data_IF_641040834643
#
_entry.id   IF_641040834643
#
_cell.length_a   1.000
_cell.length_b   1.000
_cell.length_c   1.000
_cell.angle_alpha   90.00
_cell.angle_beta   90.00
_cell.angle_gamma   90.00
#
_symmetry.space_group_name_H-M   'P 1'
#
loop_
_entity.id
_entity.type
_entity.pdbx_description
1 polymer ?
#
# COMPACT_ATOMS: atom_id res chain seq x y z
N UNK A 1 4.29 35.70 -28.02
CA UNK A 1 4.66 33.92 -27.57
C UNK A 1 3.79 32.96 -27.78
N UNK A 2 3.90 31.99 -27.81
CA UNK A 2 2.78 30.43 -27.75
C UNK A 2 2.60 30.33 -26.96
N UNK A 3 1.16 30.04 -27.01
CA UNK A 3 0.57 29.71 -25.21
C UNK A 3 1.57 28.44 -24.34
N UNK A 4 2.07 27.28 -25.09
CA UNK A 4 2.86 26.42 -24.64
C UNK A 4 4.20 26.83 -24.35
N UNK A 5 4.67 27.71 -25.23
CA UNK A 5 5.74 28.38 -24.31
C UNK A 5 5.92 29.30 -23.29
N UNK A 6 4.68 29.72 -22.68
CA UNK A 6 4.34 30.62 -21.57
C UNK A 6 3.80 29.48 -20.52
N UNK A 7 2.89 28.11 -21.26
CA UNK A 7 3.02 27.45 -20.48
C UNK A 7 4.36 26.61 -19.99
N UNK A 8 5.43 26.46 -20.78
CA UNK A 8 6.92 26.31 -20.47
C UNK A 8 7.66 26.93 -19.10
N UNK A 9 7.24 28.27 -19.29
CA UNK A 9 7.45 29.50 -18.58
C UNK A 9 6.97 28.91 -17.37
N UNK A 10 5.61 29.19 -17.44
CA UNK A 10 4.81 28.90 -16.19
C UNK A 10 5.06 27.68 -15.15
N UNK A 11 5.49 26.30 -16.17
CA UNK A 11 5.69 25.54 -15.32
C UNK A 11 6.26 25.04 -14.83
N UNK A 12 7.57 26.23 -14.76
CA UNK A 12 8.81 26.10 -13.93
C UNK A 12 8.48 25.87 -12.46
N UNK A 13 7.67 26.48 -12.05
CA UNK A 13 7.33 26.98 -10.60
C UNK A 13 6.30 26.18 -10.10
N UNK A 14 6.35 24.83 -10.79
CA UNK A 14 5.66 23.75 -10.49
C UNK A 14 6.34 22.73 -9.92
N UNK A 15 5.50 21.60 -8.79
CA UNK A 15 6.57 20.83 -8.52
C UNK A 15 6.60 19.63 -9.42
N UNK A 16 7.81 18.95 -9.34
CA UNK A 16 8.60 18.33 -10.56
C UNK A 16 7.86 17.27 -10.92
N UNK A 17 7.10 16.89 -10.07
CA UNK A 17 6.36 15.45 -10.67
C UNK A 17 5.02 16.62 -11.50
N UNK A 18 4.48 17.44 -11.43
CA UNK A 18 3.06 18.09 -12.17
C UNK A 18 3.94 18.55 -13.19
N UNK A 19 5.41 18.88 -13.87
CA UNK A 19 6.12 19.06 -14.93
C UNK A 19 6.22 18.27 -15.53
N UNK A 20 6.88 16.80 -15.04
CA UNK A 20 6.32 15.47 -15.60
C UNK A 20 5.17 15.14 -16.69
N UNK A 21 3.95 15.41 -15.62
CA UNK A 21 2.45 15.16 -16.45
C UNK A 21 2.45 16.36 -17.59
N UNK A 22 2.28 17.58 -17.14
CA UNK A 22 2.92 18.33 -18.36
C UNK A 22 3.82 17.73 -19.90
N UNK A 23 4.61 16.99 -19.43
CA UNK A 23 5.60 16.68 -20.46
C UNK A 23 4.47 15.73 -21.44
N UNK A 24 4.29 14.70 -20.26
CA UNK A 24 3.66 13.12 -20.70
C UNK A 24 2.49 13.59 -21.47
N UNK A 25 1.45 14.75 -21.36
CA UNK A 25 0.37 15.40 -21.85
C UNK A 25 0.67 16.14 -23.16
N UNK A 26 1.58 16.25 -22.99
CA UNK A 26 2.26 17.24 -24.70
C UNK A 26 2.44 16.45 -25.65
N UNK A 27 3.34 15.22 -25.43
CA UNK A 27 3.63 14.30 -26.29
C UNK A 27 2.80 13.38 -26.60
N UNK A 28 2.19 12.85 -25.57
CA UNK A 28 0.74 11.45 -25.89
C UNK A 28 -0.42 12.41 -25.97
N UNK A 29 -0.72 13.59 -25.14
CA UNK A 29 -1.93 14.41 -25.57
C UNK A 29 -3.12 13.39 -24.68
N UNK A 30 -3.17 12.30 -23.90
CA UNK A 30 -3.80 12.05 -22.45
C UNK A 30 -2.64 11.34 -21.65
N UNK A 31 -2.85 11.28 -20.86
CA UNK A 31 -2.56 10.14 -19.61
C UNK A 31 -2.91 8.81 -19.48
N UNK A 32 -2.51 7.62 -19.31
CA UNK A 32 -2.92 6.62 -19.04
C UNK A 32 -3.33 6.28 -17.18
N UNK A 33 -4.30 5.06 -17.12
CA UNK A 33 -3.96 4.69 -15.70
C UNK A 33 -2.38 4.84 -14.98
N UNK A 34 -1.85 3.64 -15.63
CA UNK A 34 0.02 3.78 -15.61
C UNK A 34 0.64 4.90 -15.04
N UNK A 35 -0.07 5.58 -16.19
CA UNK A 35 0.61 7.42 -16.53
C UNK A 35 0.38 8.13 -14.68
N UNK A 36 -0.63 7.92 -14.29
CA UNK A 36 -1.42 8.49 -13.07
C UNK A 36 -1.15 7.62 -12.65
N UNK A 37 -0.87 6.64 -12.05
CA UNK A 37 0.04 5.54 -11.05
C UNK A 37 1.39 6.13 -10.88
N UNK A 38 2.56 6.04 -11.57
CA UNK A 38 3.53 6.69 -11.72
C UNK A 38 3.94 7.87 -11.52
N UNK A 39 2.79 8.95 -11.54
CA UNK A 39 2.94 10.51 -11.32
C UNK A 39 2.80 10.35 -9.17
N UNK A 40 1.91 9.67 -9.03
CA UNK A 40 1.47 9.06 -8.05
C UNK A 40 2.98 8.86 -6.83
N UNK A 41 3.53 7.68 -7.74
CA UNK A 41 4.75 7.38 -6.77
C UNK A 41 5.95 8.22 -7.02
N UNK A 42 6.10 9.44 -8.18
CA UNK A 42 6.72 11.01 -8.48
C UNK A 42 6.47 11.65 -7.41
N UNK A 43 5.23 11.63 -7.01
CA UNK A 43 4.79 13.06 -5.72
C UNK A 43 5.37 12.28 -4.39
N UNK A 44 5.38 11.05 -4.13
CA UNK A 44 5.86 10.28 -3.08
C UNK A 44 6.92 10.41 -3.03
N UNK A 45 7.67 10.39 -3.75
CA UNK A 45 9.33 10.49 -3.86
C UNK A 45 9.87 11.58 -3.33
N UNK A 46 9.40 12.65 -4.16
CA UNK A 46 9.58 13.89 -3.58
C UNK A 46 9.37 14.68 -1.91
N UNK A 47 8.38 13.51 -1.47
CA UNK A 47 8.53 14.13 0.33
C UNK A 47 9.04 12.83 1.21
N UNK A 48 10.07 11.89 0.19
CA UNK A 48 10.46 10.58 1.01
C UNK A 48 9.27 9.41 0.98
N UNK A 49 8.00 9.93 0.80
CA UNK A 49 7.33 8.80 1.13
C UNK A 49 7.49 7.35 0.31
N UNK A 50 8.45 7.28 -0.45
CA UNK A 50 8.75 6.31 -1.85
C UNK A 50 9.60 6.55 -2.19
N UNK A 51 10.47 5.17 -3.04
CA UNK A 51 11.94 5.51 -3.46
C UNK A 51 12.20 6.52 -4.55
N UNK A 52 13.28 7.02 -4.39
CA UNK A 52 13.28 8.18 -4.92
C UNK A 52 13.93 7.57 -6.56
N UNK A 53 12.66 8.69 -7.15
CA UNK A 53 12.68 8.17 -8.73
C UNK A 53 13.02 9.43 -9.93
N UNK A 54 14.14 9.56 -10.50
CA UNK A 54 13.59 10.95 -11.29
C UNK A 54 12.18 11.12 -12.01
N UNK A 55 12.62 12.28 -11.93
CA UNK A 55 11.58 13.23 -12.91
C UNK A 55 11.77 13.68 -14.32
N UNK A 56 11.24 13.59 -15.07
CA UNK A 56 11.81 13.98 -16.80
C UNK A 56 10.48 15.40 -16.79
N UNK A 57 10.98 16.60 -16.59
CA UNK A 57 10.50 17.70 -16.45
C UNK A 57 9.87 18.30 -17.80
N UNK A 58 8.63 18.57 -18.44
CA UNK A 58 8.46 20.03 -19.40
C UNK A 58 9.76 20.53 -19.65
N UNK A 59 10.24 20.26 -21.19
CA UNK A 59 11.53 20.87 -21.01
C UNK A 59 11.77 21.79 -22.78
N UNK A 60 11.99 22.40 -23.35
CA UNK A 60 12.10 23.01 -24.57
C UNK A 60 11.75 22.30 -25.85
N UNK A 61 12.64 21.52 -26.00
CA UNK A 61 12.22 20.07 -26.69
C UNK A 61 11.20 19.49 -26.62
N UNK A 62 10.48 19.66 -25.84
CA UNK A 62 9.22 18.95 -25.86
C UNK A 62 7.85 19.73 -26.11
N UNK A 63 8.12 21.22 -26.17
CA UNK A 63 7.21 22.12 -26.60
C UNK A 63 7.68 22.75 -28.13
N UNK A 64 6.99 22.77 -29.05
CA UNK A 64 7.29 23.05 -30.29
C UNK A 64 7.41 24.48 -29.92
N UNK A 65 8.63 25.20 -30.54
CA UNK A 65 9.18 26.21 -30.61
C UNK A 65 8.71 26.73 -32.05
N UNK A 66 8.79 28.44 -31.51
CA UNK A 66 8.72 29.24 -32.73
C UNK A 66 10.49 28.72 -33.08
N UNK A 67 10.37 27.51 -34.25
CA UNK A 67 10.88 27.95 -34.88
C UNK A 67 11.52 29.45 -35.87
N UNK A 68 11.91 30.34 -35.49
CA UNK A 68 12.46 31.64 -36.32
C UNK A 68 12.80 31.19 -37.61
N UNK A 69 12.34 29.99 -38.21
CA UNK A 69 12.41 29.62 -39.66
C UNK A 69 11.14 30.82 -40.74
N UNK A 70 11.24 30.30 -41.68
CA UNK A 70 10.52 30.80 -42.64
C UNK A 70 9.22 30.14 -42.80
N UNK A 71 8.13 30.67 -43.02
CA UNK A 71 7.12 30.06 -43.12
C UNK A 71 6.87 29.14 -44.04
N UNK A 72 6.17 27.83 -43.62
CA UNK A 72 6.07 26.84 -44.44
C UNK A 72 5.26 27.10 -45.24
N UNK A 73 4.61 26.83 -46.53
CA UNK A 73 3.32 26.67 -47.12
C UNK A 73 3.51 24.92 -48.22
N UNK A 74 2.47 24.84 -47.84
CA UNK A 74 2.05 23.34 -48.70
C UNK A 74 2.09 24.00 -50.24
N UNK A 75 2.38 23.26 -51.30
CA UNK A 75 2.47 23.86 -52.70
C UNK A 75 1.16 22.54 -53.21
N UNK A 76 2.07 21.20 -53.05
CA UNK A 76 0.69 20.38 -53.39
C UNK A 76 0.84 18.85 -52.60
N UNK A 77 -0.09 17.79 -52.28
CA UNK A 77 0.40 16.31 -52.50
C UNK A 77 0.29 15.32 -53.63
N UNK A 78 0.99 14.76 -54.05
CA UNK A 78 0.76 13.89 -54.61
C UNK A 78 1.15 12.41 -54.35
N UNK A 79 -0.34 11.40 -54.62
CA UNK A 79 -0.67 10.68 -54.10
C UNK A 79 0.06 9.63 -55.31
N UNK A 80 0.77 8.74 -55.18
CA UNK A 80 1.42 7.73 -56.17
C UNK A 80 0.26 6.53 -56.26
N UNK A 81 0.06 5.79 -54.97
CA UNK A 81 -1.00 4.58 -54.82
C UNK A 81 -0.96 4.26 -53.40
N UNK A 82 -1.85 3.65 -52.64
CA UNK A 82 -2.31 3.00 -51.74
C UNK A 82 -2.71 3.31 -50.49
N UNK A 83 -3.55 4.97 -50.97
CA UNK A 83 -4.13 5.75 -50.25
C UNK A 83 -5.81 5.97 -50.01
N UNK A 84 -6.39 5.23 -49.32
CA UNK A 84 -8.25 5.05 -49.89
C UNK A 84 -8.57 4.65 -50.86
N UNK A 85 -9.11 5.18 -51.70
CA UNK A 85 -9.68 4.78 -52.98
C UNK A 85 -9.32 5.96 -53.93
N UNK A 86 -8.47 6.79 -53.89
CA UNK A 86 -7.58 7.96 -54.30
C UNK A 86 -7.13 7.16 -55.76
N UNK A 87 -7.28 7.70 -56.63
CA UNK A 87 -6.44 7.83 -57.95
C UNK A 87 -5.36 7.70 -58.27
N UNK A 88 -4.66 6.51 -58.31
CA UNK A 88 -3.73 6.48 -59.00
C UNK A 88 -2.90 7.61 -59.49
N UNK A 89 -1.70 8.36 -59.51
CA UNK A 89 -0.89 9.36 -59.83
C UNK A 89 -1.53 10.91 -59.97
N UNK A 90 -2.21 10.84 -58.67
CA UNK A 90 -3.45 12.22 -58.65
C UNK A 90 -2.52 13.28 -57.60
N UNK A 91 -2.56 14.54 -58.37
CA UNK A 91 -1.86 15.71 -57.69
C UNK A 91 -2.97 16.57 -57.24
N UNK A 92 -3.14 16.73 -55.99
CA UNK A 92 -3.54 17.73 -55.00
C UNK A 92 -3.03 19.25 -55.03
N UNK A 93 -3.34 20.25 -55.32
CA UNK A 93 -2.76 21.50 -55.33
C UNK A 93 -3.07 22.45 -54.23
N UNK A 94 -2.52 23.25 -53.78
CA UNK A 94 -2.99 23.99 -53.27
C UNK A 94 -2.21 25.79 -53.43
N UNK A 95 -3.19 26.67 -53.53
CA UNK A 95 -3.37 28.14 -53.54
C UNK A 95 -2.39 28.77 -52.27
N UNK A 96 -2.13 29.80 -52.56
CA UNK A 96 -0.79 31.23 -51.85
C UNK A 96 -2.13 31.37 -50.42
N UNK A 97 -3.43 30.98 -50.27
CA UNK A 97 -3.75 31.40 -49.16
C UNK A 97 -4.97 30.38 -48.90
N UNK A 98 -6.70 30.52 -48.84
CA UNK A 98 -7.43 29.85 -48.67
C UNK A 98 -7.58 28.59 -49.95
N UNK A 99 -7.60 27.62 -50.03
CA UNK A 99 -7.50 26.11 -50.53
C UNK A 99 -8.99 25.84 -50.84
N UNK A 100 -10.39 25.88 -51.04
CA UNK A 100 -11.35 24.81 -50.73
C UNK A 100 -11.26 23.64 -51.51
N UNK A 101 -11.51 22.70 -51.20
CA UNK A 101 -11.54 21.31 -52.02
C UNK A 101 -12.95 20.66 -51.29
N UNK A 102 -13.82 20.49 -52.22
CA UNK A 102 -15.46 20.07 -52.01
C UNK A 102 -15.62 18.79 -53.25
N UNK A 103 -16.57 18.33 -52.94
CA UNK A 103 -16.96 16.85 -53.80
C UNK A 103 -18.29 16.23 -52.57
N UNK A 104 -18.66 14.78 -53.45
CA UNK A 104 -19.62 14.56 -52.68
C UNK A 104 -18.65 13.37 -51.68
N UNK A 105 -19.99 12.87 -50.93
CA UNK A 105 -19.15 11.83 -49.72
C UNK A 105 -18.60 10.78 -50.33
N UNK A 106 -17.82 10.13 -50.30
CA UNK A 106 -16.66 9.35 -50.74
C UNK A 106 -15.91 10.25 -51.74
N UNK A 107 -15.43 10.99 -52.36
CA UNK A 107 -15.03 11.65 -52.60
C UNK A 107 -13.09 11.76 -52.77
N UNK A 108 -12.99 10.77 -51.56
CA UNK A 108 -11.56 10.99 -51.14
C UNK A 108 -10.82 12.14 -50.85
N UNK A 109 -11.61 12.80 -50.17
CA UNK A 109 -11.63 14.07 -49.19
C UNK A 109 -10.82 13.65 -48.05
N UNK A 110 -11.58 12.81 -47.12
CA UNK A 110 -10.69 12.68 -46.11
C UNK A 110 -9.36 11.54 -46.14
N UNK A 111 -9.10 11.16 -47.47
CA UNK A 111 -7.89 10.39 -47.71
C UNK A 111 -6.70 11.40 -48.12
N UNK A 112 -6.77 12.18 -48.44
CA UNK A 112 -5.79 13.50 -48.30
C UNK A 112 -5.57 14.16 -46.87
N UNK A 113 -6.71 14.34 -45.46
CA UNK A 113 -6.35 14.67 -44.56
C UNK A 113 -5.85 13.63 -43.81
N UNK A 114 -5.63 12.34 -44.54
CA UNK A 114 -5.07 11.50 -43.65
C UNK A 114 -3.51 11.74 -43.71
N UNK A 115 -3.40 11.79 -45.37
CA UNK A 115 -1.79 11.79 -45.35
C UNK A 115 -1.16 13.03 -44.99
N UNK A 116 -2.18 14.33 -44.68
CA UNK A 116 -1.39 15.41 -43.86
C UNK A 116 -1.44 14.89 -42.62
N UNK A 117 -2.47 14.56 -41.52
CA UNK A 117 -2.23 13.80 -40.30
C UNK A 117 -1.03 12.78 -40.30
N UNK A 118 -0.57 12.31 -41.49
CA UNK A 118 0.83 11.07 -41.44
C UNK A 118 2.08 12.26 -41.74
N UNK A 119 1.97 12.55 -42.42
CA UNK A 119 3.17 13.95 -42.76
C UNK A 119 3.61 14.83 -41.33
N UNK A 120 2.12 15.81 -41.12
CA UNK A 120 2.62 16.88 -40.56
C UNK A 120 2.16 16.28 -39.20
N UNK A 121 2.12 17.36 -38.10
CA UNK A 121 1.93 17.10 -36.91
C UNK A 121 0.48 17.72 -36.69
N UNK A 122 -0.14 16.48 -36.44
CA UNK A 122 -1.64 16.44 -35.98
C UNK A 122 -2.23 15.82 -34.81
N UNK A 123 -3.42 16.23 -33.52
CA UNK A 123 -3.68 15.85 -32.67
C UNK A 123 -4.47 14.46 -33.28
N UNK A 124 -4.20 13.18 -32.93
CA UNK A 124 -5.07 11.99 -33.30
C UNK A 124 -4.37 11.47 -34.67
N UNK A 125 -2.88 10.96 -34.43
CA UNK A 125 -2.37 10.72 -35.58
C UNK A 125 -2.88 9.39 -36.14
N UNK A 126 -3.71 9.47 -37.30
CA UNK A 126 -4.25 8.28 -38.28
C UNK A 126 -3.49 7.29 -39.09
N UNK A 127 -3.41 6.26 -38.88
CA UNK A 127 -3.39 5.11 -39.76
C UNK A 127 -3.64 5.56 -41.30
N UNK A 128 -2.75 5.92 -42.83
CA UNK A 128 -3.25 5.83 -43.63
C UNK A 128 -4.18 4.51 -43.93
N UNK A 129 -5.07 4.81 -44.43
CA UNK A 129 -5.75 3.10 -44.76
C UNK A 129 -5.65 2.68 -46.36
N UNK A 130 -5.35 1.73 -46.63
CA UNK A 130 -5.67 1.57 -48.15
C UNK A 130 -7.54 1.21 -48.71
N UNK A 131 -6.91 1.11 -50.07
CA UNK A 131 -8.72 0.88 -50.70
C UNK A 131 -9.48 -1.12 -50.35
N UNK A 132 -10.37 -0.60 -49.48
CA UNK A 132 -10.99 -1.67 -48.72
C UNK A 132 -12.06 -2.35 -49.76
N UNK A 133 -11.95 -1.61 -51.09
CA UNK A 133 -13.30 -1.84 -52.00
C UNK A 133 -11.97 -2.86 -53.59
N UNK A 134 -11.06 -2.67 -53.07
CA UNK A 134 -10.62 -3.32 -54.33
C UNK A 134 -10.20 -5.07 -54.53
N UNK A 135 -10.55 -5.70 -53.58
CA UNK A 135 -10.85 -7.20 -53.22
C UNK A 135 -9.42 -7.86 -53.46
N UNK A 136 -8.61 -6.52 -53.37
CA UNK A 136 -7.06 -7.15 -53.17
C UNK A 136 -6.65 -6.40 -51.72
N UNK A 137 -5.40 -7.30 -51.59
CA UNK A 137 -4.34 -6.67 -50.83
C UNK A 137 -3.87 -5.64 -50.59
N UNK A 138 -4.41 -4.52 -49.51
CA UNK A 138 -3.74 -3.18 -50.08
C UNK A 138 -2.23 -2.83 -50.30
N UNK A 139 -1.83 -2.36 -51.35
CA UNK A 139 -0.88 -1.44 -51.37
C UNK A 139 -0.12 -0.48 -50.18
N UNK A 140 1.30 -0.57 -50.31
CA UNK A 140 1.23 0.17 -49.38
C UNK A 140 1.49 1.81 -49.82
N UNK A 141 1.01 2.89 -49.07
CA UNK A 141 0.96 4.18 -49.33
C UNK A 141 1.97 4.85 -49.70
N UNK A 142 2.12 5.08 -50.98
CA UNK A 142 3.35 6.07 -51.22
C UNK A 142 2.87 7.05 -51.47
N UNK A 143 3.67 8.64 -51.14
CA UNK A 143 3.09 9.60 -51.17
C UNK A 143 4.21 10.88 -51.12
N UNK A 144 3.98 11.83 -51.90
CA UNK A 144 4.87 12.87 -51.47
C UNK A 144 4.42 14.43 -51.20
N UNK A 145 5.01 15.07 -50.33
CA UNK A 145 4.36 16.19 -50.43
C UNK A 145 4.81 17.61 -50.49
N UNK A 146 5.26 18.48 -51.76
CA UNK A 146 5.96 19.66 -51.92
C UNK A 146 5.18 21.03 -51.25
N UNK A 147 6.49 21.50 -50.56
CA UNK A 147 6.33 22.55 -49.69
C UNK A 147 7.23 23.66 -49.68
N UNK A 148 7.30 25.08 -49.52
CA UNK A 148 7.91 26.18 -50.07
C UNK A 148 8.58 26.10 -48.29
N UNK A 149 9.71 27.16 -48.25
CA UNK A 149 9.80 27.18 -46.87
C UNK A 149 10.21 28.96 -47.32
N UNK A 150 9.62 30.05 -46.73
CA UNK A 150 9.96 31.18 -46.35
C UNK A 150 9.60 31.79 -48.38
N UNK A 151 10.81 32.51 -48.58
CA UNK A 151 10.60 32.87 -50.00
C UNK A 151 12.02 32.27 -51.10
N UNK A 152 12.00 30.58 -50.69
CA UNK A 152 12.56 29.39 -51.58
C UNK A 152 11.90 29.59 -53.06
N UNK A 153 12.44 29.95 -53.93
CA UNK A 153 11.64 29.74 -55.23
C UNK A 153 11.17 28.50 -55.46
N UNK A 154 12.09 27.59 -55.06
CA UNK A 154 12.15 26.18 -55.45
C UNK A 154 11.26 25.00 -54.69
N UNK A 155 10.07 24.65 -54.42
CA UNK A 155 9.59 23.99 -53.39
C UNK A 155 10.60 22.30 -52.95
N UNK A 156 10.37 22.16 -51.89
CA UNK A 156 10.96 21.28 -51.33
C UNK A 156 10.01 20.11 -51.27
N UNK A 157 10.42 18.90 -51.46
CA UNK A 157 9.51 17.16 -51.66
C UNK A 157 9.85 16.26 -50.68
N UNK A 158 8.90 16.12 -49.59
CA UNK A 158 8.63 14.75 -48.86
C UNK A 158 8.59 13.59 -49.55
N UNK A 159 8.90 12.66 -49.55
CA UNK A 159 8.53 11.21 -50.13
C UNK A 159 8.28 10.31 -48.87
N UNK A 160 7.77 10.42 -47.85
CA UNK A 160 7.13 9.46 -46.74
C UNK A 160 7.90 8.88 -46.16
N UNK A 161 9.40 9.13 -46.36
CA UNK A 161 10.07 7.86 -45.43
C UNK A 161 10.85 8.48 -44.47
N UNK A 162 10.65 9.45 -43.58
CA UNK A 162 11.58 10.69 -42.80
C UNK A 162 10.79 11.30 -42.33
N UNK A 163 11.25 11.72 -40.51
CA UNK A 163 10.38 13.26 -40.06
C UNK A 163 11.30 14.26 -40.53
N UNK A 164 10.09 15.26 -41.45
CA UNK A 164 10.63 16.19 -41.96
C UNK A 164 10.66 17.80 -41.09
N UNK A 165 11.67 18.23 -40.21
CA UNK A 165 11.35 19.29 -39.93
C UNK A 165 10.55 20.67 -39.77
N UNK A 166 10.41 20.65 -41.15
CA UNK A 166 9.52 21.95 -41.80
C UNK A 166 8.12 21.33 -42.19
N UNK A 167 7.58 19.89 -42.97
CA UNK A 167 6.56 19.39 -42.85
C UNK A 167 6.03 19.72 -41.62
N UNK A 168 6.41 18.98 -40.62
CA UNK A 168 6.19 19.24 -39.30
C UNK A 168 5.63 20.19 -38.45
N UNK A 169 5.88 21.56 -38.80
CA UNK A 169 5.60 22.89 -38.97
C UNK A 169 4.05 22.91 -39.41
N UNK A 170 3.37 22.33 -40.38
CA UNK A 170 2.20 22.28 -40.51
C UNK A 170 1.36 21.68 -39.45
N UNK A 171 0.42 22.85 -39.29
CA UNK A 171 -1.06 21.85 -38.27
C UNK A 171 -2.11 22.04 -39.29
N UNK A 172 -2.52 20.51 -39.25
CA UNK A 172 -4.03 19.79 -40.18
C UNK A 172 -4.90 19.84 -38.62
N UNK A 173 -6.63 20.34 -39.44
CA UNK A 173 -7.53 20.55 -38.61
C UNK A 173 -8.49 20.10 -39.02
N UNK A 174 -9.53 18.65 -38.13
CA UNK A 174 -10.66 18.01 -38.79
C UNK A 174 -11.61 18.09 -37.90
N UNK A 175 -12.78 17.35 -38.29
CA UNK A 175 -14.29 17.07 -37.62
C UNK A 175 -13.63 16.52 -36.00
N UNK A 176 -12.80 15.19 -36.51
CA UNK A 176 -12.57 14.28 -35.45
C UNK A 176 -11.13 15.08 -34.75
N UNK A 177 -9.97 16.23 -34.58
CA UNK A 177 -10.15 17.17 -33.78
C UNK A 177 -10.91 18.07 -33.27
N UNK A 178 -11.80 18.42 -33.65
CA UNK A 178 -13.36 18.97 -33.24
C UNK A 178 -14.16 18.45 -32.24
N UNK A 179 -14.11 16.93 -32.62
CA UNK A 179 -15.00 16.30 -31.53
C UNK A 179 -14.26 16.68 -29.73
N UNK A 180 -13.04 16.60 -29.94
CA UNK A 180 -12.42 16.90 -28.49
C UNK A 180 -12.54 17.85 -27.98
N UNK A 181 -13.24 18.91 -28.91
CA UNK A 181 -12.92 20.68 -28.19
C UNK A 181 -14.98 20.70 -28.06
N UNK A 182 -15.66 20.01 -28.85
CA UNK A 182 -17.43 19.73 -28.71
C UNK A 182 -17.76 19.18 -27.43
N UNK A 183 -17.02 17.84 -26.61
CA UNK A 183 -17.29 17.25 -26.16
C UNK A 183 -17.11 17.51 -24.85
N UNK A 184 -16.73 18.98 -24.62
CA UNK A 184 -16.99 19.28 -23.21
C UNK A 184 -17.62 20.93 -23.08
N UNK A 185 -18.43 20.54 -22.33
CA UNK A 185 -19.64 22.02 -22.56
C UNK A 185 -18.55 23.10 -21.92
N UNK A 186 -17.76 23.76 -22.51
CA UNK A 186 -17.50 25.29 -22.19
C UNK A 186 -17.79 26.09 -23.27
N UNK A 187 -18.56 27.34 -21.99
CA UNK A 187 -19.24 28.59 -22.89
C UNK A 187 -18.31 28.92 -23.56
N UNK A 188 -17.18 29.05 -24.37
CA UNK A 188 -16.26 29.41 -24.96
C UNK A 188 -16.40 29.19 -26.57
N UNK A 189 -16.60 30.14 -27.21
CA UNK A 189 -16.16 29.61 -28.65
C UNK A 189 -15.13 29.24 -29.59
N UNK A 190 -14.21 29.28 -28.77
CA UNK A 190 -12.47 28.81 -29.42
C UNK A 190 -11.44 29.03 -28.12
N UNK A 191 -11.15 27.60 -27.92
CA UNK A 191 -9.73 27.60 -26.89
C UNK A 191 -8.40 27.20 -27.76
N UNK A 192 -7.63 28.67 -27.49
CA UNK A 192 -6.76 28.17 -28.34
C UNK A 192 -5.32 26.98 -27.88
N UNK A 193 -4.73 26.03 -29.04
CA UNK A 193 -3.75 25.22 -28.93
C UNK A 193 -2.75 25.34 -27.80
N UNK A 194 -2.92 24.09 -26.22
CA UNK A 194 -2.50 24.42 -25.75
C UNK A 194 -2.98 24.89 -23.89
N UNK A 195 -4.21 25.27 -24.32
CA UNK A 195 -5.06 25.90 -22.95
C UNK A 195 -5.15 24.94 -22.58
N UNK A 196 -5.72 23.68 -23.36
CA UNK A 196 -6.63 22.46 -23.10
C UNK A 196 -5.64 21.61 -21.82
N UNK A 197 -4.07 22.01 -21.80
CA UNK A 197 -2.96 21.29 -20.78
C UNK A 197 -3.80 21.58 -19.31
N UNK A 198 -4.29 22.74 -18.84
CA UNK A 198 -4.50 23.34 -17.89
C UNK A 198 -5.98 22.69 -16.97
N UNK A 199 -6.82 22.09 -17.61
CA UNK A 199 -7.72 21.04 -17.76
C UNK A 199 -7.14 19.45 -17.53
N UNK A 200 -6.68 19.44 -18.35
CA UNK A 200 -6.11 17.79 -18.67
C UNK A 200 -4.94 17.44 -17.51
N UNK A 201 -4.33 18.51 -16.91
CA UNK A 201 -3.39 18.96 -15.68
C UNK A 201 -4.21 18.68 -14.34
N UNK A 202 -5.48 19.39 -14.47
CA UNK A 202 -6.38 19.82 -13.06
C UNK A 202 -7.12 17.91 -13.13
N UNK A 203 -7.52 17.38 -14.20
CA UNK A 203 -8.09 15.81 -14.06
C UNK A 203 -6.70 15.19 -13.78
N UNK A 204 -5.76 15.09 -13.63
CA UNK A 204 -4.18 14.47 -13.40
C UNK A 204 -3.95 14.93 -12.08
N UNK A 205 -4.10 15.51 -11.31
CA UNK A 205 -4.07 16.27 -9.98
C UNK A 205 -4.63 15.44 -8.94
N UNK A 206 -6.23 15.80 -10.05
CA UNK A 206 -7.87 15.11 -9.10
C UNK A 206 -7.31 13.26 -9.14
N UNK A 207 -6.83 12.52 -10.14
CA UNK A 207 -6.50 11.40 -10.01
C UNK A 207 -5.64 10.93 -9.15
N UNK A 208 -4.51 11.60 -8.81
CA UNK A 208 -3.15 11.49 -8.20
C UNK A 208 -3.72 11.70 -6.66
N UNK A 209 -4.53 12.77 -6.45
CA UNK A 209 -5.05 12.83 -5.26
C UNK A 209 -5.93 11.90 -5.00
N UNK A 210 -6.82 11.37 -5.45
CA UNK A 210 -7.95 10.20 -5.12
C UNK A 210 -6.99 8.77 -4.56
N UNK A 211 -6.08 8.66 -5.52
CA UNK A 211 -4.85 7.68 -5.70
C UNK A 211 -4.50 7.77 -3.99
N UNK A 212 -4.00 8.65 -3.84
CA UNK A 212 -3.63 9.33 -2.45
C UNK A 212 -4.26 8.96 -1.33
N UNK A 213 -5.56 9.68 -1.54
CA UNK A 213 -6.60 8.92 -0.58
C UNK A 213 -6.94 7.94 -0.30
N UNK A 214 -6.83 6.75 -1.23
CA UNK A 214 -7.38 5.99 -1.19
C UNK A 214 -6.34 4.94 -0.52
N UNK A 215 -4.86 5.07 -0.70
CA UNK A 215 -3.57 4.49 -0.38
C UNK A 215 -3.62 5.24 1.54
N UNK A 216 -3.90 6.61 1.68
CA UNK A 216 -4.01 6.83 3.28
C UNK A 216 -5.45 5.26 4.07
N UNK A 217 -6.35 5.80 3.15
CA UNK A 217 -7.25 5.32 3.70
C UNK A 217 -7.03 3.76 4.16
N UNK A 218 -6.44 2.59 2.73
CA UNK A 218 -5.74 1.51 3.14
C UNK A 218 -5.13 1.32 4.73
N UNK A 219 -4.43 2.52 4.56
CA UNK A 219 -3.12 2.42 5.65
C UNK A 219 -3.74 3.30 7.29
N UNK A 220 -4.91 4.01 6.94
CA UNK A 220 -5.37 4.43 8.24
C UNK A 220 -6.77 3.31 8.53
N UNK A 221 -6.91 2.13 7.75
CA UNK A 221 -7.75 1.14 8.56
C UNK A 221 -6.60 0.02 8.63
N UNK A 222 -5.87 0.29 10.19
CA UNK A 222 -5.13 -0.64 11.03
C UNK A 222 -5.88 -1.25 11.64
N UNK A 223 -5.62 -2.80 10.80
CA UNK A 223 -5.97 -4.02 11.53
C UNK A 223 -5.64 -4.27 12.74
N UNK A 224 -4.69 -3.46 13.27
CA UNK A 224 -3.63 -3.34 14.59
C UNK A 224 -5.13 -3.40 15.71
N UNK A 225 -6.19 -2.35 15.34
CA UNK A 225 -7.73 -2.09 16.11
C UNK A 225 -7.87 -3.32 16.60
N UNK A 226 -8.14 -4.35 15.32
CA UNK A 226 -9.02 -5.50 15.18
C UNK A 226 -8.42 -6.97 16.04
N UNK A 227 -7.12 -6.50 16.29
CA UNK A 227 -6.29 -7.64 16.55
C UNK A 227 -5.85 -7.29 18.24
N UNK A 228 -5.91 -6.11 18.74
CA UNK A 228 -5.93 -5.17 19.86
C UNK A 228 -6.94 -5.84 21.09
N UNK A 229 -8.44 -5.68 20.30
CA UNK A 229 -9.25 -6.13 20.90
C UNK A 229 -9.31 -7.60 21.07
N UNK A 230 -8.88 -8.76 20.76
CA UNK A 230 -8.30 -9.93 20.67
C UNK A 230 -7.80 -10.68 21.77
N UNK A 231 -6.68 -9.45 22.20
CA UNK A 231 -5.53 -9.49 23.02
C UNK A 231 -6.04 -9.09 24.73
N UNK A 232 -5.67 -10.31 25.80
CA UNK A 232 -6.16 -9.95 26.73
C UNK A 232 -5.49 -8.93 27.28
N UNK A 233 -6.00 -8.09 28.35
CA UNK A 233 -5.71 -6.77 28.70
C UNK A 233 -4.27 -7.66 29.73
N UNK A 234 -3.75 -6.04 30.71
CA UNK A 234 -1.82 -6.94 31.07
C UNK A 234 -1.18 -7.65 30.79
N UNK A 235 -1.03 -8.09 29.09
CA UNK A 235 0.29 -8.66 28.52
C UNK A 235 0.73 -8.02 28.27
N UNK A 236 2.16 -8.91 28.17
CA UNK A 236 3.34 -8.00 27.50
C UNK A 236 2.84 -7.53 26.15
N UNK A 237 2.42 -8.18 25.57
CA UNK A 237 1.71 -7.82 23.60
C UNK A 237 0.30 -6.91 23.99
N UNK A 238 -0.22 -7.02 24.75
CA UNK A 238 -1.42 -6.06 24.73
C UNK A 238 -0.55 -4.51 24.98
N UNK A 239 0.18 -4.52 26.18
CA UNK A 239 1.44 -3.49 26.65
C UNK A 239 2.29 -2.81 25.26
N UNK A 240 2.49 -3.25 24.63
CA UNK A 240 3.48 -2.99 23.67
C UNK A 240 2.77 -2.77 22.22
N UNK A 241 2.03 -3.25 22.24
CA UNK A 241 0.74 -2.58 21.02
C UNK A 241 0.36 -1.68 21.26
N UNK A 242 -0.14 -1.09 22.76
CA UNK A 242 -0.66 0.33 22.59
C UNK A 242 -0.02 1.29 22.92
N UNK A 243 1.45 0.97 23.16
CA UNK A 243 2.28 2.26 22.79
C UNK A 243 3.47 1.83 21.42
N UNK A 244 2.89 1.13 20.44
CA UNK A 244 3.83 1.26 19.18
C UNK A 244 3.34 2.26 18.44
N UNK A 245 4.43 2.62 18.05
CA UNK A 245 4.72 4.07 17.04
C UNK A 245 5.15 3.78 16.02
N UNK A 246 5.83 4.81 15.16
CA UNK A 246 6.88 4.70 14.05
C UNK A 246 8.42 4.30 14.33
N UNK A 247 8.77 4.48 15.64
CA UNK A 247 9.78 3.98 16.17
C UNK A 247 10.07 2.71 16.66
N UNK A 248 8.69 1.87 15.95
CA UNK A 248 9.01 0.08 16.85
C UNK A 248 9.67 -0.39 15.98
N UNK A 249 11.13 -1.17 16.09
CA UNK A 249 11.97 -2.02 15.79
C UNK A 249 10.80 -2.91 15.18
N UNK A 250 11.35 -3.79 13.94
CA UNK A 250 10.60 -4.68 13.82
C UNK A 250 11.19 -5.54 14.95
N UNK A 251 12.09 -5.95 15.20
CA UNK A 251 12.98 -7.24 15.86
C UNK A 251 11.69 -7.42 17.26
N UNK A 252 11.35 -6.00 18.17
CA UNK A 252 10.29 -6.38 19.20
C UNK A 252 9.62 -6.85 18.81
N UNK A 253 8.75 -6.77 17.81
CA UNK A 253 7.84 -7.42 17.29
C UNK A 253 7.76 -9.07 16.72
N UNK A 254 8.93 -9.07 16.85
CA UNK A 254 8.91 -10.24 16.38
C UNK A 254 9.77 -11.51 17.32
N UNK A 255 10.29 -10.49 18.53
CA UNK A 255 10.66 -11.41 19.72
C UNK A 255 8.83 -11.83 20.90
N UNK A 256 8.07 -10.80 20.35
CA UNK A 256 6.99 -11.55 21.34
C UNK A 256 5.61 -12.43 20.77
N UNK A 257 6.38 -12.01 19.06
CA UNK A 257 5.81 -13.03 18.37
C UNK A 257 5.59 -14.38 17.99
N UNK A 258 6.56 -14.80 18.56
CA UNK A 258 7.35 -16.42 19.21
C UNK A 258 6.97 -17.08 20.11
N UNK A 259 6.60 -18.04 20.53
CA UNK A 259 6.98 -18.63 21.98
C UNK A 259 7.87 -19.57 21.92
N UNK A 260 8.86 -19.79 23.33
CA UNK A 260 9.64 -20.97 23.39
C UNK A 260 9.12 -22.02 23.96
N UNK A 261 10.67 -23.05 23.73
CA UNK A 261 9.69 -24.48 23.84
C UNK A 261 10.13 -24.36 25.23
N UNK A 262 10.29 -23.85 26.37
CA UNK A 262 10.01 -23.35 27.88
C UNK A 262 9.29 -23.05 27.95
N UNK A 263 8.20 -22.13 27.10
CA UNK A 263 7.01 -21.45 27.52
C UNK A 263 6.06 -22.95 27.44
N UNK A 264 6.37 -22.86 25.94
CA UNK A 264 5.23 -23.99 25.50
C UNK A 264 5.05 -25.57 26.38
N UNK A 265 6.04 -25.48 26.85
CA UNK A 265 5.85 -26.83 28.41
C UNK A 265 5.42 -26.14 29.41
N UNK A 266 5.77 -24.94 29.85
CA UNK A 266 4.86 -24.63 31.17
C UNK A 266 3.20 -24.13 30.74
N UNK A 267 3.45 -23.90 29.42
CA UNK A 267 2.04 -23.81 29.33
C UNK A 267 0.81 -24.98 29.23
N UNK A 268 1.43 -25.90 28.91
CA UNK A 268 0.98 -27.26 29.05
C UNK A 268 1.14 -28.03 30.46
N UNK A 269 1.92 -27.62 31.27
CA UNK A 269 1.98 -27.64 32.76
C UNK A 269 1.00 -26.64 33.24
N UNK A 270 0.56 -25.68 33.11
CA UNK A 270 -0.62 -24.75 33.51
C UNK A 270 -2.06 -25.29 33.34
N UNK A 271 -1.84 -25.75 31.79
CA UNK A 271 -3.37 -26.10 31.70
C UNK A 271 -3.79 -27.61 32.49
N UNK A 272 -2.48 -28.53 32.69
CA UNK A 272 -3.29 -29.64 33.59
C UNK A 272 -3.32 -29.81 34.72
N UNK A 273 -2.29 -28.31 35.44
CA UNK A 273 -3.04 -27.79 36.58
C UNK A 273 -4.30 -27.73 36.90
N UNK A 274 -4.38 -26.29 36.40
CA UNK A 274 -5.96 -26.06 35.77
C UNK A 274 -7.39 -26.82 35.98
N UNK A 275 -6.79 -28.01 35.25
CA UNK A 275 -7.93 -29.15 34.84
C UNK A 275 -7.83 -29.88 36.09
N UNK A 276 -6.96 -30.01 37.02
CA UNK A 276 -7.05 -31.03 38.31
C UNK A 276 -7.21 -30.14 39.37
N UNK A 277 -7.05 -28.91 39.13
CA UNK A 277 -8.13 -27.62 40.17
C UNK A 277 -9.20 -27.75 39.89
N UNK A 278 -9.82 -27.88 38.72
CA UNK A 278 -11.23 -27.86 38.06
C UNK A 278 -12.08 -29.18 38.52
N UNK A 279 -10.99 -30.31 38.18
CA UNK A 279 -11.98 -31.72 38.77
C UNK A 279 -11.66 -31.55 40.58
N UNK A 280 -10.86 -31.39 41.23
CA UNK A 280 -10.44 -31.45 42.30
C UNK A 280 -11.23 -29.94 43.29
N UNK A 281 -12.81 -30.33 44.45
CA UNK A 281 -13.24 -29.21 44.66
C UNK A 281 -12.38 -28.42 45.77
N UNK A 282 -11.18 -27.64 45.78
CA UNK A 282 -10.61 -26.84 46.25
C UNK A 282 -10.78 -26.66 47.76
N UNK A 283 -12.57 -26.26 48.17
CA UNK A 283 -12.47 -26.32 49.35
C UNK A 283 -12.47 -27.80 50.07
N UNK A 284 -12.86 -28.74 49.43
CA UNK A 284 -12.70 -30.32 50.16
C UNK A 284 -11.49 -30.46 49.82
N UNK A 285 -9.87 -29.90 49.32
CA UNK A 285 -8.63 -30.60 49.18
C UNK A 285 -8.26 -29.85 50.52
N UNK A 286 -9.15 -28.26 50.69
CA UNK A 286 -8.52 -27.64 51.64
C UNK A 286 -8.60 -28.52 53.16
N UNK A 287 -9.86 -28.93 53.10
CA UNK A 287 -10.48 -29.58 54.14
C UNK A 287 -9.60 -31.23 54.16
N UNK A 288 -9.41 -31.52 53.12
CA UNK A 288 -8.52 -33.00 53.91
C UNK A 288 -6.99 -32.96 53.99
N UNK A 289 -6.29 -31.47 53.73
CA UNK A 289 -5.36 -31.13 54.05
C UNK A 289 -5.52 -30.50 55.70
N UNK A 290 -5.96 -30.45 55.54
CA UNK A 290 -6.38 -29.64 57.19
C UNK A 290 -6.54 -30.23 58.23
N UNK A 291 -7.26 -31.50 57.77
CA UNK A 291 -7.60 -32.85 59.14
C UNK A 291 -6.40 -33.54 59.13
N UNK A 292 -5.69 -33.66 57.39
CA UNK A 292 -3.82 -34.17 57.68
C UNK A 292 -3.06 -33.80 58.66
N UNK A 293 -2.95 -32.75 58.66
CA UNK A 293 -2.21 -31.20 59.07
C UNK A 293 -2.30 -31.71 61.03
N UNK A 294 -3.53 -31.41 61.10
CA UNK A 294 -4.12 -32.22 62.70
C UNK A 294 -4.04 -33.14 63.08
N UNK A 295 -4.07 -34.46 62.39
CA UNK A 295 -3.33 -35.73 62.54
C UNK A 295 -2.22 -36.08 62.76
N UNK A 296 -1.25 -35.56 61.99
CA UNK A 296 0.13 -35.19 62.29
C UNK A 296 0.32 -34.57 63.66
N UNK A 297 -0.23 -33.32 63.91
CA UNK A 297 -0.10 -32.86 65.06
C UNK A 297 -0.52 -32.93 66.34
N UNK A 298 -1.42 -33.98 65.82
CA UNK A 298 -2.42 -34.55 67.40
C UNK A 298 -1.24 -35.96 67.51
N UNK A 299 -0.56 -36.60 66.55
CA UNK A 299 0.69 -37.33 66.73
C UNK A 299 1.81 -37.08 67.66
N UNK A 300 2.27 -35.71 66.79
CA UNK A 300 3.77 -35.43 67.60
C UNK A 300 3.12 -34.59 69.26
N UNK A 301 1.87 -34.26 69.22
CA UNK A 301 1.71 -34.13 70.97
C UNK A 301 2.02 -35.53 72.25
N UNK A 302 1.17 -36.99 71.42
CA UNK A 302 1.33 -37.90 71.86
C UNK A 302 2.29 -38.48 72.26
N UNK A 303 3.32 -38.27 71.06
CA UNK A 303 4.63 -38.84 71.24
C UNK A 303 5.56 -38.17 72.05
N UNK A 304 5.33 -36.56 72.28
CA UNK A 304 6.02 -35.85 73.58
C UNK A 304 5.25 -35.58 74.49
N UNK A 305 4.15 -36.48 74.88
CA UNK A 305 3.83 -36.66 75.91
C UNK A 305 3.96 -38.02 76.62
N UNK A 306 4.17 -39.22 75.76
CA UNK A 306 4.50 -40.63 76.51
C UNK A 306 6.33 -40.29 76.56
N UNK A 307 6.73 -39.55 75.48
CA UNK A 307 8.63 -39.18 76.15
C UNK A 307 8.77 -38.59 77.38
N UNK A 308 7.59 -37.94 77.68
CA UNK A 308 7.44 -37.00 79.26
C UNK A 308 7.21 -37.68 80.10
N UNK A 309 6.60 -38.54 79.95
CA UNK A 309 5.76 -39.78 80.91
C UNK A 309 7.11 -40.54 81.16
N UNK A 310 7.55 -40.93 80.33
CA UNK A 310 9.09 -42.12 80.44
C UNK A 310 10.31 -41.17 80.36
N UNK A 311 10.32 -40.13 80.69
CA UNK A 311 11.22 -39.22 81.85
C UNK A 311 11.70 -39.75 82.89
N UNK A 312 13.04 -39.75 83.04
CA UNK A 312 14.10 -40.30 83.89
C UNK A 312 13.27 -40.13 85.44
N UNK A 313 12.61 -38.49 85.46
CA UNK A 313 12.52 -37.99 86.44
C UNK A 313 10.88 -38.21 87.16
N UNK A 314 10.10 -38.72 85.72
CA UNK A 314 8.58 -38.98 86.15
C UNK A 314 8.62 -40.19 86.12
N UNK A 315 9.58 -41.56 86.02
CA UNK A 315 10.28 -42.91 86.48
C UNK A 315 9.85 -43.05 87.64
N UNK A 316 11.20 -41.58 88.41
CA UNK A 316 11.96 -41.79 89.71
C UNK A 316 10.69 -41.43 90.51
N UNK A 317 9.81 -40.50 90.55
CA UNK A 317 8.72 -40.01 90.78
C UNK A 317 7.43 -41.21 91.20
N UNK A 318 7.44 -42.10 90.30
CA UNK A 318 6.78 -43.16 89.89
C UNK A 318 6.76 -44.11 91.20
N UNK A 319 8.39 -44.65 90.86
CA UNK A 319 8.88 -45.59 92.17
C UNK A 319 9.24 -45.03 93.64
N UNK A 320 9.70 -43.91 93.80
CA UNK A 320 9.79 -43.19 94.94
C UNK A 320 8.11 -43.42 95.71
N UNK A 321 7.23 -43.34 94.61
CA UNK A 321 5.99 -43.05 95.07
C UNK A 321 4.94 -44.83 95.84
N UNK A 322 6.02 -45.70 95.27
CA UNK A 322 5.45 -47.07 95.21
C UNK A 322 6.00 -47.51 96.36
N UNK A 323 7.46 -46.65 96.83
CA UNK A 323 8.32 -47.25 97.41
C UNK A 323 7.77 -47.13 98.51
N UNK A 324 7.05 -45.53 98.28
CA UNK A 324 6.07 -44.52 99.98
C UNK A 324 5.03 -45.70 100.50
N UNK A 325 4.49 -46.27 99.46
CA UNK A 325 3.22 -47.23 99.92
C UNK A 325 3.06 -48.18 100.54
N UNK A 326 4.50 -48.78 99.60
CA UNK A 326 4.79 -50.30 100.25
C UNK A 326 5.32 -49.71 101.61
N UNK A 327 5.93 -48.59 101.80
CA UNK A 327 6.47 -48.37 103.42
C UNK A 327 5.44 -48.28 104.27
N UNK A 328 4.23 -46.93 104.00
CA UNK A 328 3.25 -47.00 104.69
C UNK A 328 1.96 -48.56 104.83
N UNK A 329 1.99 -49.25 104.01
CA UNK A 329 1.82 -50.72 104.54
C UNK A 329 2.05 -51.59 105.05
N UNK A 330 3.62 -51.08 104.88
CA UNK A 330 4.49 -51.71 106.05
C UNK A 330 4.17 -51.43 107.67
N UNK A 331 4.47 -50.15 107.42
CA UNK A 331 3.87 -49.25 109.12
C UNK A 331 2.62 -49.76 109.32
N UNK A 332 1.42 -49.69 108.56
CA UNK A 332 0.22 -49.92 109.09
C UNK A 332 -0.30 -51.49 109.48
N UNK A 333 0.70 -52.56 108.81
CA UNK A 333 0.32 -53.75 109.08
C UNK A 333 1.19 -53.68 110.58
N UNK A 334 2.68 -52.97 110.77
CA UNK A 334 2.87 -53.21 111.97
C UNK A 334 2.14 -52.84 113.37
N UNK A 335 1.71 -51.50 112.79
CA UNK A 335 0.65 -51.15 113.74
C UNK A 335 -0.39 -51.96 114.31
N UNK A 336 -0.87 -52.65 113.14
CA UNK A 336 -2.08 -53.63 113.54
C UNK A 336 -1.69 -54.65 114.40
N UNK A 337 -0.17 -55.17 114.21
CA UNK A 337 0.22 -55.94 114.94
C UNK A 337 0.74 -55.78 115.98
N UNK A 338 0.73 -54.25 116.90
CA UNK A 338 1.35 -53.93 117.57
C UNK A 338 -0.08 -53.71 118.50
N UNK A 339 -1.29 -53.26 117.98
CA UNK A 339 -2.02 -53.00 118.64
C UNK A 339 -3.04 -54.05 119.00
N UNK A 340 -2.73 -55.26 118.33
CA UNK A 340 -3.67 -56.63 118.47
C UNK A 340 -2.67 -57.65 119.39
N UNK A 341 -1.13 -57.11 119.96
CA UNK A 341 -0.69 -58.19 120.69
C UNK A 341 -1.14 -57.83 122.00
N UNK A 342 -2.23 -59.25 122.50
CA UNK A 342 -1.97 -59.36 124.09
C UNK A 342 -3.18 -58.72 124.87
N UNK A 343 -4.21 -58.49 125.15
CA UNK A 343 -4.47 -59.41 126.48
C UNK A 343 -4.78 -60.60 126.56
N UNK A 344 -3.50 -60.94 127.15
CA UNK A 344 -4.17 -62.88 127.72
C UNK A 344 -3.72 -62.69 129.25
N UNK A 345 -5.16 -62.76 129.64
CA UNK A 345 -5.28 -63.00 130.99
C UNK A 345 -6.56 -63.40 131.29
#
# INVERSE_FOLDING_TARGET
MTVLQEILQWSKDRPAWQRDALRRLVINGELSDEDISALAELCKSGHGLAEQRDTVPLAKEHVPGQSAGAPVSLVSIFHHRGVNALAEDQTLKFGPGLTVVYGDNGAGKTGYIRILKSACRARGPEKILGNVVSGTTPLAPVVSIKYRVGAESDPREWAGSNEDEFVSRVSVFDTHCAAVYLTEKTDVAFRPFGLDLFDKLVRACKAVRTKLESEQYTLGTNGLATVQGTIPQDTAVARFLAGGSSLTKPEAVQALARISPEEEARLALLEKSLLDLQANDPEKLIQQLTVRAGRVQALVRHLREIEAALADDALKAAFDALTEELRKSEEAKRLREATFRRDSC
#
